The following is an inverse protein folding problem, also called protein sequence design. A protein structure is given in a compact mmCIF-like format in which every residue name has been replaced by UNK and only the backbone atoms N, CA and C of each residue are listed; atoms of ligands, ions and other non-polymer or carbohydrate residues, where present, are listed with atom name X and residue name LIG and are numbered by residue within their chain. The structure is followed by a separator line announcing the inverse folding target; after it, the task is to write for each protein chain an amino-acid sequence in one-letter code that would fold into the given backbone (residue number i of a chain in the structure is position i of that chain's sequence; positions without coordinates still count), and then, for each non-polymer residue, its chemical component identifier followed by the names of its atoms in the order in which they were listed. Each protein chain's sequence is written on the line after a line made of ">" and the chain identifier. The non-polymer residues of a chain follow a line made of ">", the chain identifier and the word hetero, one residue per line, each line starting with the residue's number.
data_IF_441322299554
#
_entry.id   IF_441322299554
#
_cell.length_a   1.000
_cell.length_b   1.000
_cell.length_c   1.000
_cell.angle_alpha   90.00
_cell.angle_beta   90.00
_cell.angle_gamma   90.00
#
_symmetry.space_group_name_H-M   'P 1'
#
loop_
_entity.id
_entity.type
_entity.pdbx_description
1 polymer ?
#
# COMPACT_ATOMS: atom_id res chain seq x y z
N UNK A 1 7.67 28.27 -2.87
CA UNK A 1 7.66 27.14 -2.34
C UNK A 1 8.83 26.38 -2.74
N UNK A 2 9.60 26.20 -1.86
CA UNK A 2 10.61 25.54 -1.99
C UNK A 2 10.71 24.52 -2.08
N UNK A 3 10.05 23.19 -2.89
CA UNK A 3 10.46 21.92 -2.97
C UNK A 3 11.05 21.49 -2.82
N UNK A 4 11.36 20.34 -1.54
CA UNK A 4 12.34 19.43 -1.20
C UNK A 4 12.17 17.97 -1.68
N UNK A 5 10.95 17.77 -1.49
CA UNK A 5 10.67 15.82 -2.17
C UNK A 5 9.52 16.26 -2.61
N UNK A 6 9.32 14.96 -3.91
CA UNK A 6 8.15 14.59 -4.37
C UNK A 6 7.57 13.07 -4.19
N UNK A 7 6.18 12.92 -3.95
CA UNK A 7 5.50 11.95 -3.50
C UNK A 7 4.94 11.37 -4.21
N UNK A 8 5.16 10.33 -4.95
CA UNK A 8 4.20 9.75 -5.87
C UNK A 8 3.11 8.68 -5.72
N UNK A 9 2.14 8.19 -6.04
CA UNK A 9 1.71 7.06 -5.90
C UNK A 9 2.05 6.40 -7.34
N UNK A 10 1.71 5.23 -7.36
CA UNK A 10 2.24 4.59 -8.17
C UNK A 10 1.11 3.85 -9.14
N UNK A 11 0.20 3.17 -9.03
CA UNK A 11 -0.83 2.31 -9.98
C UNK A 11 -2.01 3.48 -10.25
N UNK A 12 -2.20 3.69 -11.24
CA UNK A 12 -2.50 5.01 -12.03
C UNK A 12 -2.08 6.47 -12.36
N UNK A 13 -0.78 6.47 -11.64
CA UNK A 13 -0.24 8.21 -11.04
C UNK A 13 0.63 7.61 -11.96
N UNK A 14 2.23 6.76 -11.36
CA UNK A 14 3.56 7.17 -11.93
C UNK A 14 3.49 5.90 -13.00
N UNK A 15 2.94 4.86 -13.03
CA UNK A 15 2.39 3.78 -13.95
C UNK A 15 1.87 4.41 -15.35
N UNK A 16 2.18 4.61 -16.04
CA UNK A 16 1.19 4.34 -17.45
C UNK A 16 0.57 3.52 -17.30
N UNK A 17 -0.22 3.55 -18.81
CA UNK A 17 -1.83 2.34 -18.51
C UNK A 17 -1.09 1.04 -19.44
N UNK A 18 -0.05 0.77 -19.86
CA UNK A 18 0.91 -0.32 -20.11
C UNK A 18 1.73 -0.79 -18.80
N UNK A 19 1.60 0.21 -17.74
CA UNK A 19 2.57 -0.75 -16.24
C UNK A 19 3.83 -0.26 -16.11
N UNK A 20 3.98 0.78 -17.33
CA UNK A 20 5.70 1.06 -17.44
C UNK A 20 5.43 2.58 -16.77
N UNK A 21 7.12 2.95 -16.21
CA UNK A 21 7.25 4.58 -16.19
C UNK A 21 8.01 4.89 -17.31
N UNK A 22 7.21 6.10 -17.81
CA UNK A 22 7.63 6.40 -19.07
C UNK A 22 8.90 7.19 -19.44
N UNK A 23 9.81 7.12 -20.25
CA UNK A 23 11.14 7.88 -20.49
C UNK A 23 11.24 9.21 -20.17
N UNK A 24 10.15 9.52 -20.48
CA UNK A 24 9.99 11.29 -19.84
C UNK A 24 10.17 11.44 -18.40
N UNK A 25 9.17 10.59 -17.93
CA UNK A 25 9.16 10.56 -16.19
C UNK A 25 10.32 10.31 -15.73
N UNK A 26 11.17 9.39 -16.16
CA UNK A 26 12.31 9.22 -15.72
C UNK A 26 13.61 10.05 -16.04
N UNK A 27 13.32 10.84 -16.70
CA UNK A 27 13.77 12.09 -17.38
C UNK A 27 13.92 13.27 -16.25
N UNK A 28 12.43 13.33 -15.89
CA UNK A 28 12.51 14.63 -14.87
C UNK A 28 12.46 14.25 -13.37
N UNK A 29 12.38 12.80 -13.06
CA UNK A 29 12.79 12.74 -11.55
C UNK A 29 14.63 12.55 -11.39
N UNK A 30 15.15 11.97 -12.40
CA UNK A 30 16.55 12.72 -12.52
C UNK A 30 17.02 14.10 -12.63
N UNK A 31 16.27 14.84 -13.09
CA UNK A 31 16.43 16.08 -13.40
C UNK A 31 16.20 16.79 -12.11
N UNK A 32 14.91 16.60 -11.02
CA UNK A 32 14.32 16.97 -9.86
C UNK A 32 15.83 16.57 -8.94
N UNK A 33 16.25 15.33 -8.93
CA UNK A 33 17.42 14.64 -7.58
C UNK A 33 18.22 15.25 -7.89
N UNK A 34 18.90 16.02 -9.25
CA UNK A 34 20.04 17.03 -9.50
C UNK A 34 19.86 18.55 -9.35
N UNK A 35 18.76 18.76 -9.04
CA UNK A 35 18.38 19.79 -8.21
C UNK A 35 17.97 19.80 -6.20
N UNK A 36 18.64 18.71 -5.86
CA UNK A 36 18.63 18.40 -4.53
C UNK A 36 17.04 17.83 -3.90
N UNK A 37 15.94 17.64 -5.12
CA UNK A 37 14.68 17.37 -4.58
C UNK A 37 14.74 16.03 -4.81
N UNK A 38 14.18 15.11 -3.64
CA UNK A 38 14.30 13.90 -3.17
C UNK A 38 13.19 13.68 -4.02
N UNK A 39 13.08 12.31 -4.14
CA UNK A 39 11.79 11.39 -4.74
C UNK A 39 11.60 10.31 -4.17
N UNK A 40 10.42 9.83 -3.90
CA UNK A 40 9.99 9.01 -2.86
C UNK A 40 8.68 8.62 -3.73
N UNK A 41 7.86 7.11 -3.43
CA UNK A 41 6.73 6.20 -3.53
C UNK A 41 5.89 6.41 -2.30
N UNK A 42 4.94 6.71 -2.55
CA UNK A 42 3.50 6.32 -2.01
C UNK A 42 2.69 5.28 -2.40
N UNK A 43 2.18 4.46 -1.70
CA UNK A 43 1.13 3.32 -2.27
C UNK A 43 0.77 2.31 -1.27
N UNK A 44 -0.18 1.59 -1.93
CA UNK A 44 -1.19 0.35 -1.76
C UNK A 44 0.08 -0.86 -0.82
N UNK A 45 1.02 -0.78 -1.94
CA UNK A 45 1.70 -2.30 -2.28
C UNK A 45 3.27 -2.28 -1.30
N UNK A 46 3.28 -3.87 -1.12
CA UNK A 46 3.98 -3.69 0.25
C UNK A 46 5.41 -2.99 -0.29
N UNK A 47 6.43 -2.83 0.85
CA UNK A 47 7.62 -2.07 0.37
C UNK A 47 8.77 -3.25 -0.64
N UNK A 48 8.86 -4.38 -0.23
CA UNK A 48 9.75 -5.44 -0.80
C UNK A 48 9.13 -5.91 -2.14
N UNK A 49 7.68 -5.84 -2.34
CA UNK A 49 7.18 -5.93 -3.67
C UNK A 49 7.48 -4.49 -4.57
N UNK A 50 7.28 -3.51 -4.14
CA UNK A 50 7.92 -2.24 -4.69
C UNK A 50 9.64 -2.52 -5.33
N UNK A 51 10.22 -2.58 -4.31
CA UNK A 51 11.51 -2.58 -4.22
C UNK A 51 12.22 -3.80 -5.52
N UNK A 52 11.18 -5.16 -5.58
CA UNK A 52 11.66 -6.07 -6.35
C UNK A 52 11.05 -5.58 -8.28
N UNK A 53 10.62 -4.30 -8.07
CA UNK A 53 9.61 -3.13 -9.73
C UNK A 53 10.63 -2.79 -10.34
N UNK A 54 11.51 -1.87 -9.27
CA UNK A 54 12.06 -0.78 -9.79
C UNK A 54 12.88 -0.68 -11.00
N UNK A 55 13.62 -2.02 -10.55
CA UNK A 55 14.10 -2.24 -12.24
C UNK A 55 13.99 -2.00 -13.58
N UNK A 56 12.27 -2.96 -13.40
CA UNK A 56 11.50 -3.32 -14.04
C UNK A 56 10.95 -1.82 -14.44
N UNK A 57 10.41 -0.58 -13.81
CA UNK A 57 10.21 0.10 -14.05
C UNK A 57 11.42 1.27 -14.29
N UNK A 58 12.46 0.76 -15.05
CA UNK A 58 13.88 1.66 -14.42
C UNK A 58 13.78 3.17 -13.99
N UNK A 59 13.24 2.90 -12.68
CA UNK A 59 14.10 3.87 -11.51
C UNK A 59 14.58 3.44 -10.64
N UNK A 60 15.10 2.10 -10.46
CA UNK A 60 16.12 1.36 -9.74
C UNK A 60 17.45 2.83 -9.39
N UNK A 61 17.59 2.98 -8.48
CA UNK A 61 18.96 3.86 -7.87
C UNK A 61 17.94 5.23 -8.14
N UNK A 62 16.77 5.96 -8.18
CA UNK A 62 16.06 6.86 -8.20
C UNK A 62 15.24 7.48 -7.56
N UNK A 63 14.89 6.38 -6.70
CA UNK A 63 14.00 6.32 -5.62
C UNK A 63 14.75 7.03 -4.06
N UNK A 64 14.57 7.75 -3.42
CA UNK A 64 14.92 8.08 -2.17
C UNK A 64 14.28 7.44 -0.88
N UNK A 65 12.94 7.11 -1.25
CA UNK A 65 12.18 6.69 0.23
C UNK A 65 10.72 6.14 -0.66
N UNK A 66 10.16 4.79 0.46
CA UNK A 66 9.25 4.26 -0.09
C UNK A 66 8.46 4.72 1.44
N UNK A 67 6.79 4.83 0.85
CA UNK A 67 5.81 4.72 1.86
C UNK A 67 4.78 3.64 1.24
N UNK A 68 5.60 2.37 1.81
CA UNK A 68 4.43 1.07 1.15
C UNK A 68 2.78 0.40 2.27
N UNK A 69 2.47 -0.20 2.08
CA UNK A 69 1.72 -1.04 2.55
C UNK A 69 -0.10 0.49 2.98
N UNK A 70 -0.29 1.28 2.32
CA UNK A 70 -0.76 2.53 2.51
C UNK A 70 -0.44 3.57 3.68
N UNK A 71 0.92 3.48 4.40
CA UNK A 71 1.45 4.43 5.22
C UNK A 71 2.03 3.47 6.24
N UNK A 72 1.87 1.97 6.72
CA UNK A 72 2.28 1.04 7.54
C UNK A 72 3.41 0.66 7.32
N UNK A 73 4.29 0.59 6.25
CA UNK A 73 5.68 0.50 6.10
C UNK A 73 6.32 1.66 5.40
N UNK A 74 7.35 1.81 5.78
CA UNK A 74 8.12 2.91 5.33
C UNK A 74 9.98 2.56 5.07
N UNK A 75 10.45 2.54 4.43
CA UNK A 75 11.93 2.30 3.98
C UNK A 75 12.35 3.95 3.07
N UNK A 76 13.85 3.66 3.85
CA UNK A 76 14.60 4.96 3.06
C UNK A 76 16.01 4.31 2.76
N UNK A 77 16.25 4.59 1.68
CA UNK A 77 17.64 4.30 1.04
C UNK A 77 18.42 5.17 1.67
N UNK A 78 18.25 6.34 2.11
CA UNK A 78 19.76 7.51 2.27
C UNK A 78 19.91 6.78 3.49
N UNK A 79 19.22 6.35 4.64
CA UNK A 79 19.82 5.92 5.82
C UNK A 79 19.72 4.35 6.03
N UNK A 80 19.07 3.48 5.45
CA UNK A 80 18.79 2.28 5.39
C UNK A 80 17.83 1.75 6.45
N UNK A 81 17.13 2.59 7.01
CA UNK A 81 15.79 2.14 7.50
C UNK A 81 14.81 2.21 7.00
N UNK A 82 14.12 0.55 7.60
CA UNK A 82 13.08 -0.14 7.36
C UNK A 82 12.10 -0.01 8.49
N UNK A 83 10.76 0.37 8.84
CA UNK A 83 10.07 0.56 9.88
C UNK A 83 8.39 -0.13 9.37
N UNK A 84 7.89 -0.89 10.01
CA UNK A 84 6.50 -1.31 10.17
C UNK A 84 5.74 -0.65 11.56
N UNK A 85 4.42 -0.09 10.83
CA UNK A 85 3.94 0.74 11.78
C UNK A 85 2.37 0.34 12.08
N UNK A 86 2.03 -0.14 13.46
CA UNK A 86 0.73 -0.52 13.57
C UNK A 86 0.37 -1.73 13.05
N UNK A 87 0.58 -3.16 13.33
CA UNK A 87 -0.14 -3.90 12.37
C UNK A 87 -1.27 -4.67 13.18
N UNK A 88 -1.90 -4.97 12.19
CA UNK A 88 -3.54 -5.72 12.56
C UNK A 88 -2.71 -7.31 13.64
N UNK A 89 -3.55 -6.84 14.81
CA UNK A 89 -3.25 -8.47 15.70
C UNK A 89 -4.16 -9.46 14.52
N UNK A 90 -3.03 -11.39 14.55
CA UNK A 90 -3.93 -11.86 13.71
C UNK A 90 -5.18 -12.52 14.01
N UNK A 91 -5.55 -12.30 15.63
CA UNK A 91 -6.69 -12.75 15.90
C UNK A 91 -8.02 -11.84 15.41
N UNK A 92 -7.43 -10.34 15.52
CA UNK A 92 -8.72 -9.42 14.60
C UNK A 92 -8.40 -9.86 13.17
N UNK A 93 -7.71 -10.40 12.26
CA UNK A 93 -7.96 -10.90 11.05
C UNK A 93 -8.66 -12.13 11.13
N UNK A 94 -8.67 -13.41 11.56
CA UNK A 94 -9.12 -13.82 11.75
C UNK A 94 -11.06 -13.98 12.24
N UNK A 95 -11.30 -13.09 13.05
CA UNK A 95 -12.12 -12.39 13.05
C UNK A 95 -13.19 -11.79 11.70
N UNK A 96 -11.94 -10.52 11.34
CA UNK A 96 -12.49 -10.13 9.92
C UNK A 96 -12.84 -11.31 8.69
N UNK A 97 -12.07 -12.41 8.72
CA UNK A 97 -12.25 -13.29 7.68
C UNK A 97 -13.37 -14.18 7.75
N UNK A 98 -13.45 -14.73 9.24
CA UNK A 98 -15.11 -14.81 9.98
C UNK A 98 -16.26 -14.40 9.20
N UNK A 99 -16.36 -13.17 9.11
CA UNK A 99 -17.16 -12.27 9.23
C UNK A 99 -17.63 -11.73 8.00
N UNK A 100 -16.12 -12.73 6.77
CA UNK A 100 -17.02 -12.30 5.37
C UNK A 100 -16.99 -13.64 5.04
N UNK A 101 -17.07 -14.66 6.00
CA UNK A 101 -17.01 -16.39 5.38
C UNK A 101 -18.48 -16.78 4.78
N UNK A 102 -19.12 -16.46 4.74
CA UNK A 102 -20.13 -16.35 3.72
C UNK A 102 -20.61 -15.74 2.29
N UNK A 103 -19.76 -14.94 1.85
CA UNK A 103 -19.70 -13.91 0.89
C UNK A 103 -18.26 -14.63 -0.63
N UNK A 104 -18.68 -14.40 -1.61
CA UNK A 104 -17.94 -14.44 -2.72
C UNK A 104 -16.73 -13.52 -2.51
N UNK A 105 -15.99 -13.92 -2.07
CA UNK A 105 -14.67 -12.94 -1.66
C UNK A 105 -13.17 -13.85 -1.39
N UNK A 106 -11.87 -13.37 -1.55
CA UNK A 106 -10.93 -14.16 -0.93
C UNK A 106 -10.30 -13.08 -0.53
N UNK A 107 -9.46 -13.71 0.44
CA UNK A 107 -8.01 -12.64 1.61
C UNK A 107 -6.92 -13.02 0.82
N UNK A 108 -6.15 -11.40 1.01
CA UNK A 108 -4.94 -11.46 0.97
C UNK A 108 -4.01 -10.83 2.15
N UNK A 109 -2.70 -11.20 2.41
CA UNK A 109 -1.86 -10.46 3.25
C UNK A 109 -0.69 -10.47 2.72
N UNK A 110 -0.20 -9.04 2.27
CA UNK A 110 0.81 -8.89 1.16
C UNK A 110 2.18 -8.88 2.89
N UNK A 111 3.00 -8.99 2.80
CA UNK A 111 4.19 -9.79 3.53
C UNK A 111 5.72 -10.07 2.49
N UNK A 112 7.06 -9.49 2.57
CA UNK A 112 7.99 -9.71 1.83
C UNK A 112 7.58 -9.88 0.48
N UNK A 113 7.53 -9.03 0.01
CA UNK A 113 6.79 -9.49 -1.62
C UNK A 113 5.98 -10.61 -1.87
N UNK A 114 4.86 -11.49 -0.96
CA UNK A 114 4.01 -12.52 -1.60
C UNK A 114 2.79 -11.87 -1.17
N UNK A 115 2.03 -12.80 -1.62
CA UNK A 115 0.23 -12.67 -1.14
C UNK A 115 0.76 -14.24 -0.14
N UNK A 116 -0.01 -13.87 0.68
CA UNK A 116 -0.56 -14.74 1.63
C UNK A 116 -1.79 -14.95 1.73
N UNK A 117 -2.68 -16.12 0.80
CA UNK A 117 -4.52 -16.15 0.41
C UNK A 117 -4.87 -17.75 1.26
N UNK A 118 -5.91 -17.80 1.89
CA UNK A 118 -6.06 -18.73 2.29
C UNK A 118 -6.56 -19.81 1.23
N UNK A 119 -7.44 -19.57 -0.09
CA UNK A 119 -7.83 -20.19 -1.06
C UNK A 119 -7.07 -19.91 -2.69
N UNK A 120 -6.72 -21.00 -3.74
CA UNK A 120 -6.40 -20.96 -4.79
C UNK A 120 -7.43 -20.58 -5.35
N UNK A 121 -7.68 -19.32 -5.98
CA UNK A 121 -8.75 -19.32 -6.90
C UNK A 121 -8.45 -17.99 -7.73
N UNK A 122 -9.53 -17.87 -8.60
CA UNK A 122 -9.22 -16.69 -9.82
C UNK A 122 -9.14 -15.64 -9.02
N UNK A 123 -9.28 -15.03 -7.55
CA UNK A 123 -9.34 -13.82 -6.74
C UNK A 123 -7.80 -13.27 -6.58
N UNK A 124 -7.33 -14.61 -6.30
CA UNK A 124 -5.96 -14.32 -5.38
C UNK A 124 -4.84 -14.64 -7.12
N UNK A 125 -5.11 -15.44 -8.04
CA UNK A 125 -4.36 -15.90 -9.54
C UNK A 125 -4.37 -14.11 -9.89
N UNK A 126 -5.62 -13.34 -9.99
CA UNK A 126 -6.07 -11.93 -10.70
C UNK A 126 -5.10 -11.33 -9.99
N UNK A 127 -5.13 -11.13 -8.88
CA UNK A 127 -4.46 -9.90 -8.33
C UNK A 127 -2.54 -10.12 -8.20
N UNK A 128 -2.22 -11.23 -8.38
CA UNK A 128 -1.01 -11.35 -8.07
C UNK A 128 -0.76 -11.38 -9.97
N UNK A 129 -0.96 -12.21 -10.47
CA UNK A 129 -0.80 -11.45 -12.30
C UNK A 129 -1.09 -9.97 -12.29
N UNK A 130 -1.59 -9.42 -11.91
CA UNK A 130 -1.92 -7.69 -12.07
C UNK A 130 -0.81 -7.16 -11.01
N UNK A 131 -0.45 -7.36 -9.72
CA UNK A 131 0.34 -6.25 -9.40
C UNK A 131 1.90 -7.03 -9.31
N UNK A 132 1.98 -8.28 -10.36
CA UNK A 132 3.46 -9.32 -10.80
C UNK A 132 3.92 -9.39 -9.28
N UNK A 133 3.04 -9.85 -8.13
CA UNK A 133 3.63 -9.98 -6.67
C UNK A 133 2.95 -11.73 -6.84
N UNK A 134 4.29 -12.81 -6.61
CA UNK A 134 3.44 -13.93 -6.49
C UNK A 134 2.52 -14.42 -4.88
N UNK A 135 1.65 -15.38 -4.94
CA UNK A 135 1.11 -15.69 -4.05
C UNK A 135 1.41 -17.43 -3.42
N UNK A 136 1.18 -17.62 -2.09
CA UNK A 136 0.92 -18.47 -1.24
C UNK A 136 -0.20 -19.03 -0.80
N UNK A 137 -0.56 -20.19 -0.97
CA UNK A 137 -2.01 -20.59 0.08
C UNK A 137 -1.52 -21.11 1.21
N UNK A 138 -1.78 -20.69 2.15
CA UNK A 138 -1.36 -20.78 3.75
C UNK A 138 -2.96 -21.22 4.55
N UNK A 139 -2.81 -21.87 5.57
CA UNK A 139 -3.94 -21.63 7.01
C UNK A 139 -3.55 -20.58 7.82
N UNK A 140 -4.88 -19.78 7.87
CA UNK A 140 -4.53 -18.86 8.26
C UNK A 140 -4.92 -18.82 9.78
N UNK A 141 -5.14 -20.28 10.18
CA UNK A 141 -5.03 -20.72 11.43
C UNK A 141 -3.45 -20.66 11.87
N UNK A 142 -3.09 -21.41 11.27
CA UNK A 142 -1.29 -21.29 11.30
C UNK A 142 -0.97 -20.36 10.97
N UNK A 143 -0.95 -19.39 10.06
CA UNK A 143 0.31 -18.17 10.05
C UNK A 143 0.08 -17.04 10.55
N UNK A 144 -1.61 -16.96 11.08
CA UNK A 144 -1.96 -15.42 11.81
C UNK A 144 -1.32 -15.70 13.30
N UNK A 145 -0.22 -16.24 13.38
CA UNK A 145 0.62 -16.43 15.09
C UNK A 145 1.47 -14.87 15.09
N UNK A 146 1.04 -13.59 14.26
CA UNK A 146 2.05 -12.93 14.40
C UNK A 146 1.25 -11.54 13.78
N UNK A 147 1.25 -10.94 14.17
CA UNK A 147 0.41 -9.09 13.30
C UNK A 147 1.23 -8.83 12.17
N UNK A 148 0.11 -8.50 11.25
CA UNK A 148 0.27 -8.47 9.67
C UNK A 148 -0.21 -6.63 9.40
N UNK A 149 0.42 -6.29 9.00
CA UNK A 149 0.44 -4.89 8.31
C UNK A 149 -1.22 -4.44 8.02
N UNK A 150 -2.02 -5.30 6.76
CA UNK A 150 -3.05 -5.28 6.39
C UNK A 150 -3.66 -6.62 6.19
N UNK A 151 -5.23 -6.36 5.94
CA UNK A 151 -6.07 -7.44 5.20
C UNK A 151 -6.46 -6.91 4.04
N UNK A 152 -6.18 -7.44 2.81
CA UNK A 152 -7.04 -7.15 1.54
C UNK A 152 -8.09 -8.51 1.64
N UNK A 153 -9.30 -7.99 1.28
CA UNK A 153 -10.24 -8.44 0.82
C UNK A 153 -10.84 -8.31 -0.99
N UNK A 154 -10.72 -9.74 -1.82
CA UNK A 154 -10.56 -9.66 -2.86
C UNK A 154 -12.13 -9.71 -3.17
N UNK A 155 -12.77 -9.63 -4.14
CA UNK A 155 -14.24 -9.35 -4.90
C UNK A 155 -14.28 -9.21 -6.16
N UNK A 156 -15.15 -9.72 -6.73
CA UNK A 156 -15.77 -9.18 -8.19
C UNK A 156 -16.40 -7.84 -7.90
N UNK A 157 -16.41 -6.52 -8.99
CA UNK A 157 -16.62 -4.82 -8.78
C UNK A 157 -17.86 -5.20 -8.48
N UNK A 158 -18.79 -5.89 -9.04
CA UNK A 158 -20.48 -6.15 -8.78
C UNK A 158 -21.15 -6.37 -7.20
N UNK A 159 -19.87 -7.20 -6.54
CA UNK A 159 -20.03 -7.26 -5.09
C UNK A 159 -19.32 -5.96 -4.10
N UNK A 160 -18.90 -5.35 -4.61
CA UNK A 160 -17.97 -4.62 -3.92
C UNK A 160 -18.93 -3.87 -3.06
N UNK A 161 -20.29 -3.33 -3.44
CA UNK A 161 -21.06 -2.38 -2.76
C UNK A 161 -21.47 -3.44 -1.10
N UNK A 162 -21.33 -4.81 -1.48
CA UNK A 162 -21.96 -5.79 -0.46
C UNK A 162 -21.24 -5.97 0.34
N UNK A 163 -19.61 -5.90 -0.05
CA UNK A 163 -18.83 -5.81 0.74
C UNK A 163 -18.24 -4.60 1.59
N UNK A 164 -18.73 -3.11 1.22
CA UNK A 164 -19.06 -2.35 2.18
C UNK A 164 -20.05 -2.37 3.25
N UNK A 165 -21.06 -2.51 2.51
CA UNK A 165 -22.58 -2.71 3.21
C UNK A 165 -22.34 -3.59 4.83
N UNK A 166 -21.37 -4.99 4.13
CA UNK A 166 -20.92 -5.87 5.48
C UNK A 166 -19.79 -5.22 6.32
N UNK A 167 -18.90 -4.51 5.98
CA UNK A 167 -17.94 -3.89 6.94
C UNK A 167 -18.54 -2.81 7.57
N UNK A 168 -19.92 -2.38 7.63
CA UNK A 168 -20.01 -1.27 8.54
C UNK A 168 -21.05 -2.35 10.08
N UNK A 169 -21.31 -3.24 9.52
CA UNK A 169 -21.51 -4.38 10.60
C UNK A 169 -20.69 -5.06 11.46
N UNK A 170 -18.76 -5.46 11.18
CA UNK A 170 -17.91 -5.99 11.49
C UNK A 170 -17.90 -4.48 12.88
N UNK A 171 -17.49 -5.42 14.26
CA UNK A 171 -17.56 -5.29 15.65
C UNK A 171 -16.32 -6.15 15.84
N UNK A 172 -15.33 -5.62 16.33
CA UNK A 172 -14.30 -6.43 17.61
C UNK A 172 -14.67 -5.50 18.80
N UNK A 173 -14.33 -6.41 20.23
CA UNK A 173 -14.79 -6.51 21.16
C UNK A 173 -12.95 -5.76 21.52
N UNK A 174 -12.22 -6.43 21.35
CA UNK A 174 -11.03 -6.42 22.49
C UNK A 174 -9.71 -5.25 21.11
N UNK A 175 -10.02 -5.15 20.04
CA UNK A 175 -9.42 -5.00 18.71
C UNK A 175 -9.72 -3.44 17.96
N UNK A 176 -9.40 -2.64 17.48
CA UNK A 176 -9.62 -1.35 16.43
C UNK A 176 -9.14 -1.68 15.29
N UNK A 177 -9.54 -1.75 13.94
CA UNK A 177 -9.29 -1.33 12.58
C UNK A 177 -10.50 -0.36 11.74
N UNK A 178 -10.03 -0.13 10.60
CA UNK A 178 -10.33 0.68 10.05
C UNK A 178 -10.64 -0.31 8.63
N UNK A 179 -11.33 0.43 7.49
CA UNK A 179 -11.27 -0.06 6.25
C UNK A 179 -12.09 0.86 5.36
N UNK A 180 -11.27 0.43 4.07
CA UNK A 180 -11.75 1.42 3.03
C UNK A 180 -11.93 0.48 1.87
N UNK A 181 -12.38 1.21 0.81
CA UNK A 181 -12.14 0.88 -0.72
C UNK A 181 -10.65 1.30 -1.26
N UNK A 182 -10.09 0.72 -1.60
CA UNK A 182 -9.16 1.40 -2.58
C UNK A 182 -8.98 0.61 -4.20
N UNK A 183 -9.85 -0.42 -4.55
CA UNK A 183 -10.48 -0.52 -6.21
C UNK A 183 -11.76 -0.80 -6.10
N UNK A 184 -11.74 -1.48 -7.48
CA UNK A 184 -12.98 -1.56 -7.81
C UNK A 184 -13.14 -3.08 -7.09
N UNK A 185 -11.93 -3.72 -6.81
CA UNK A 185 -11.58 -5.36 -6.52
C UNK A 185 -11.36 -5.34 -5.47
N UNK A 186 -10.78 -4.51 -4.61
CA UNK A 186 -10.11 -4.40 -3.23
C UNK A 186 -10.67 -4.02 -2.42
N UNK A 187 -10.84 -4.07 -0.94
CA UNK A 187 -11.28 -3.75 -0.34
C UNK A 187 -10.57 -4.11 1.07
N UNK A 188 -9.94 -3.14 1.53
CA UNK A 188 -8.50 -2.90 3.25
C UNK A 188 -8.92 -3.01 4.58
N UNK A 189 -8.86 -3.68 5.38
CA UNK A 189 -8.62 -3.38 6.82
C UNK A 189 -7.23 -2.96 6.97
N UNK A 190 -7.37 -1.94 8.32
CA UNK A 190 -5.77 -1.99 8.70
C UNK A 190 -6.15 -0.96 9.74
N UNK A 191 -4.73 -1.01 10.57
CA UNK A 191 -5.20 0.25 12.17
C UNK A 191 -5.73 1.70 11.63
N UNK A 192 -6.47 1.67 12.78
CA UNK A 192 -6.84 3.45 11.99
C UNK A 192 -5.93 4.46 12.10
N UNK A 193 -5.18 4.17 12.34
CA UNK A 193 -4.01 5.24 12.65
C UNK A 193 -2.86 5.17 11.52
N UNK A 194 -2.91 4.14 10.22
CA UNK A 194 -2.61 3.97 9.00
C UNK A 194 -2.97 5.04 8.27
N UNK A 195 -2.34 6.00 7.44
CA UNK A 195 -2.52 6.26 6.46
C UNK A 195 -1.86 7.04 5.42
N UNK A 196 -1.52 7.03 4.05
CA UNK A 196 -0.29 7.48 3.30
C UNK A 196 0.05 8.29 3.91
N UNK A 197 -0.61 9.62 4.55
CA UNK A 197 -0.03 10.99 5.49
C UNK A 197 0.53 10.43 6.26
N UNK A 198 0.48 9.48 7.05
CA UNK A 198 0.89 9.00 8.19
C UNK A 198 2.59 8.57 7.67
N UNK A 199 2.48 7.36 7.13
CA UNK A 199 3.82 7.01 6.49
C UNK A 199 4.67 8.31 6.40
N UNK A 200 3.78 9.41 5.46
CA UNK A 200 4.78 10.18 4.79
C UNK A 200 5.36 11.21 6.01
N UNK A 201 4.77 11.80 7.10
CA UNK A 201 5.07 12.34 8.26
C UNK A 201 6.29 11.61 9.03
N UNK A 202 6.17 10.48 9.03
CA UNK A 202 7.37 9.44 9.75
C UNK A 202 8.48 9.43 8.77
N UNK A 203 7.87 9.17 7.61
CA UNK A 203 9.49 8.98 6.33
C UNK A 203 10.24 10.48 6.42
N UNK A 204 9.41 11.57 6.33
CA UNK A 204 10.33 12.75 6.64
C UNK A 204 10.95 13.71 7.60
N UNK A 205 10.34 13.24 9.02
CA UNK A 205 11.08 13.21 10.05
C UNK A 205 12.55 12.66 9.76
N UNK A 206 13.30 11.63 9.04
CA UNK A 206 14.30 11.17 9.09
C UNK A 206 15.40 12.45 8.38
N UNK A 207 14.50 13.13 7.42
CA UNK A 207 15.08 14.00 6.30
C UNK A 207 14.93 15.66 6.47
N UNK A 208 13.91 16.03 8.18
CA UNK A 208 13.92 17.05 8.31
C UNK A 208 13.17 17.99 7.95
N UNK A 209 12.34 17.28 6.41
CA UNK A 209 11.49 17.82 5.98
C UNK A 209 10.22 17.91 6.16
N UNK A 210 9.47 19.22 6.39
CA UNK A 210 7.65 19.49 6.45
C UNK A 210 7.21 19.14 5.43
N UNK A 211 6.13 18.23 5.62
CA UNK A 211 4.97 17.98 4.74
C UNK A 211 4.25 19.25 3.46
N UNK A 212 4.56 20.18 4.00
CA UNK A 212 4.30 21.45 3.48
C UNK A 212 5.37 21.80 2.58
N UNK A 213 6.61 21.35 2.33
CA UNK A 213 7.76 21.20 1.37
C UNK A 213 7.78 20.53 0.92
N UNK A 214 6.58 19.90 0.09
CA UNK A 214 6.76 18.51 -0.56
C UNK A 214 5.69 18.26 -1.49
N UNK A 215 5.75 18.35 -3.34
CA UNK A 215 4.16 18.04 -3.84
C UNK A 215 4.38 16.33 -3.58
N UNK A 216 3.28 16.41 -3.99
CA UNK A 216 2.68 14.95 -4.04
C UNK A 216 1.43 14.49 -5.38
N UNK A 217 1.80 13.19 -5.56
CA UNK A 217 0.68 13.15 -7.25
C UNK A 217 -0.19 11.96 -6.38
N UNK A 218 -1.32 11.95 -7.01
CA UNK A 218 -2.28 10.99 -6.57
C UNK A 218 -3.61 10.87 -7.79
N UNK A 219 -4.29 9.76 -7.90
CA UNK A 219 -5.09 9.29 -8.93
C UNK A 219 -6.60 9.23 -7.43
N UNK A 220 -6.47 8.31 -6.49
CA UNK A 220 -7.34 7.40 -6.02
C UNK A 220 -7.95 8.43 -4.38
N UNK A 221 -9.35 7.57 -4.08
CA UNK A 221 -9.42 8.28 -2.47
C UNK A 221 -8.34 7.59 -1.75
N UNK A 222 -7.41 7.31 -1.63
CA UNK A 222 -6.22 6.79 -0.21
C UNK A 222 -5.38 7.75 -0.44
N UNK A 223 -5.12 8.66 -2.04
CA UNK A 223 -4.50 10.05 -1.68
C UNK A 223 -4.51 10.91 -1.67
N UNK A 224 -6.07 11.24 -1.26
CA UNK A 224 -6.85 12.14 -0.82
C UNK A 224 -5.93 13.59 -0.05
N UNK A 225 -5.75 12.01 1.40
CA UNK A 225 -5.21 13.02 2.63
C UNK A 225 -3.82 13.18 2.66
N UNK A 226 -3.02 12.13 1.59
CA UNK A 226 -1.23 13.34 1.40
C UNK A 226 -1.74 14.51 0.11
N UNK A 227 -2.54 14.25 -0.35
CA UNK A 227 -2.80 15.46 -1.33
C UNK A 227 -3.25 16.82 -0.47
N UNK A 228 -4.35 16.56 -0.34
CA UNK A 228 -4.69 18.06 1.08
C UNK A 228 -3.72 18.26 2.12
N UNK A 229 -2.80 17.52 2.54
CA UNK A 229 -1.74 17.75 3.69
C UNK A 229 -0.67 18.56 2.75
N UNK A 230 -0.17 17.92 1.67
CA UNK A 230 1.12 18.49 0.88
C UNK A 230 1.14 20.23 0.69
N UNK A 231 2.27 20.49 0.37
CA UNK A 231 2.67 22.35 0.22
C UNK A 231 1.72 22.77 -0.97
#
# INVERSE_FOLDING_TARGET
>A
MNVKAIMCDIDGTLLSSEGVVTKKTVEMIKKSREKGILFGLSTGRDVNSIQTLLGTWGIEGLVDMIVGTGGAEIYDYTFDISKAQYPLDGELIKEIVKHYEDMDCNFAIPEDGIFYSPKDDEYIQDLSKGDRVPYKVVDYDEYLTSPKAKLIIICKPEYMDQIIERSKTFHSDDYKSSSLKTTSVLYEYMDPRISKTAGLKEILKLHHIDIKDIVTFGDADNDYDMTLNAG
#
